data_IF_627910719785
#
_entry.id   IF_627910719785
#
_cell.length_a   1.000
_cell.length_b   1.000
_cell.length_c   1.000
_cell.angle_alpha   90.00
_cell.angle_beta   90.00
_cell.angle_gamma   90.00
#
_symmetry.space_group_name_H-M   'P 1'
#
loop_
_entity.id
_entity.type
_entity.pdbx_description
1 polymer ?
#
# COMPACT_ATOMS: atom_id res chain seq x y z
N UNK A 1 -11.59 -8.57 -7.52
CA UNK A 1 -10.33 -9.05 -7.90
C UNK A 1 -9.76 -9.55 -9.32
N UNK A 2 -9.68 -8.98 -10.03
CA UNK A 2 -8.85 -9.63 -11.65
C UNK A 2 -7.85 -10.73 -11.06
N UNK A 3 -7.53 -11.65 -12.01
CA UNK A 3 -7.13 -12.77 -11.87
C UNK A 3 -5.18 -12.03 -12.00
N UNK A 4 -5.11 -11.40 -13.15
CA UNK A 4 -3.71 -10.81 -13.10
C UNK A 4 -3.29 -9.73 -12.00
N UNK A 5 -4.44 -8.63 -11.76
CA UNK A 5 -3.69 -8.43 -9.85
C UNK A 5 -3.33 -9.51 -9.26
N UNK A 6 -4.07 -10.41 -8.99
CA UNK A 6 -4.01 -11.10 -8.13
C UNK A 6 -2.16 -12.75 -7.74
N UNK A 7 -2.59 -12.39 -9.39
CA UNK A 7 -1.09 -13.13 -9.44
C UNK A 7 -0.27 -11.97 -9.07
N UNK A 8 0.02 -10.96 -9.86
CA UNK A 8 0.52 -10.03 -9.85
C UNK A 8 1.36 -9.93 -8.03
N UNK A 9 0.18 -9.77 -7.43
CA UNK A 9 0.55 -9.32 -5.59
C UNK A 9 1.32 -10.59 -5.30
N UNK A 10 0.51 -12.32 -5.62
CA UNK A 10 1.25 -13.04 -5.53
C UNK A 10 2.86 -13.78 -5.97
N UNK A 11 3.46 -12.79 -6.82
CA UNK A 11 5.10 -13.03 -7.45
C UNK A 11 5.82 -12.27 -6.34
N UNK A 12 5.42 -11.13 -5.69
CA UNK A 12 6.34 -10.25 -5.11
C UNK A 12 6.53 -11.19 -4.23
N UNK A 13 8.46 -11.22 -4.29
CA UNK A 13 9.03 -12.17 -4.00
C UNK A 13 9.49 -11.92 -2.07
N UNK A 14 8.59 -11.54 -1.63
CA UNK A 14 8.88 -10.94 0.05
C UNK A 14 7.89 -12.03 0.72
N UNK A 15 6.97 -12.90 0.07
CA UNK A 15 6.03 -13.76 0.77
C UNK A 15 6.64 -15.14 1.30
N UNK A 16 6.51 -15.31 2.38
CA UNK A 16 7.25 -16.72 3.05
C UNK A 16 6.29 -17.86 2.94
N UNK A 17 4.90 -17.70 2.88
CA UNK A 17 3.86 -18.37 3.21
C UNK A 17 2.89 -18.14 2.08
N UNK A 18 1.61 -19.05 2.81
CA UNK A 18 0.05 -18.30 2.03
C UNK A 18 -0.26 -16.81 2.03
N UNK A 19 -0.90 -15.72 1.12
CA UNK A 19 -0.87 -14.93 1.38
C UNK A 19 -2.84 -14.87 1.52
N UNK A 20 -3.59 -14.35 2.13
CA UNK A 20 -4.86 -13.61 1.98
C UNK A 20 -4.47 -12.49 1.34
N UNK A 21 -5.65 -12.10 0.43
CA UNK A 21 -6.12 -10.89 -0.11
C UNK A 21 -6.98 -9.68 0.19
N UNK A 22 -7.34 -9.05 0.24
CA UNK A 22 -8.48 -8.06 0.58
C UNK A 22 -8.38 -6.69 -0.12
N UNK A 23 -9.27 -6.50 -1.03
CA UNK A 23 -9.62 -4.62 -0.99
C UNK A 23 -9.23 -4.01 -0.10
N UNK A 24 -8.84 -3.27 -0.24
CA UNK A 24 -9.38 -2.22 0.84
C UNK A 24 -9.86 -0.50 0.04
N UNK A 25 -10.32 -0.18 0.93
CA UNK A 25 -11.13 1.39 -0.29
C UNK A 25 -10.48 2.53 0.00
N UNK A 26 -10.60 3.25 -0.75
CA UNK A 26 -9.46 4.43 -0.23
C UNK A 26 -8.38 4.73 -1.34
N UNK A 27 -7.73 5.58 -1.49
CA UNK A 27 -6.85 5.70 -2.94
C UNK A 27 -7.58 6.37 -4.01
N UNK A 28 -7.54 7.49 -4.20
CA UNK A 28 -8.25 8.05 -5.90
C UNK A 28 -7.68 7.38 -7.31
N UNK A 29 -6.20 7.45 -6.35
CA UNK A 29 -5.31 7.07 -8.23
C UNK A 29 -4.47 5.72 -8.36
N UNK A 30 -4.59 5.06 -7.12
CA UNK A 30 -3.97 3.58 -6.33
C UNK A 30 -5.20 2.71 -6.31
N UNK A 31 -4.54 1.55 -6.63
CA UNK A 31 -5.48 0.23 -5.97
C UNK A 31 -5.08 0.04 -4.72
N UNK A 32 -5.52 -0.46 -3.55
CA UNK A 32 -4.74 -0.66 -2.44
C UNK A 32 -5.37 -2.04 -1.90
N UNK A 33 -4.52 -3.02 -1.34
CA UNK A 33 -4.96 -4.27 -0.89
C UNK A 33 -4.28 -4.50 0.44
N UNK A 34 -5.18 -4.83 1.20
CA UNK A 34 -4.51 -5.46 2.73
C UNK A 34 -4.43 -6.94 2.45
N UNK A 35 -2.81 -7.06 2.98
CA UNK A 35 -2.45 -8.96 2.88
C UNK A 35 -2.33 -9.49 3.88
N UNK A 36 -2.50 -10.90 4.19
CA UNK A 36 -2.56 -11.44 5.61
C UNK A 36 -1.63 -12.77 5.12
N UNK A 37 -0.50 -12.81 5.70
CA UNK A 37 0.50 -13.65 6.07
C UNK A 37 0.91 -13.86 7.49
N UNK A 38 -0.02 -15.12 7.47
CA UNK A 38 0.20 -15.93 8.91
C UNK A 38 -0.49 -14.53 10.22
N UNK A 39 0.62 -14.18 10.96
CA UNK A 39 -0.05 -13.25 12.12
C UNK A 39 0.67 -11.69 11.51
N UNK A 40 1.23 -11.28 10.51
CA UNK A 40 1.59 -10.44 9.71
C UNK A 40 0.83 -9.85 8.77
N UNK A 41 0.45 -8.47 8.51
CA UNK A 41 -0.16 -7.85 8.04
C UNK A 41 0.61 -6.71 7.01
N UNK A 42 0.54 -6.35 5.60
CA UNK A 42 0.88 -5.87 4.86
C UNK A 42 -0.30 -4.61 4.00
N UNK A 43 -0.11 -3.71 3.46
CA UNK A 43 -0.64 -2.89 2.58
C UNK A 43 -0.07 -2.97 1.24
N UNK A 44 -0.33 -3.46 0.35
CA UNK A 44 0.15 -3.47 -1.24
C UNK A 44 -0.26 -2.10 -2.12
N UNK A 45 0.18 -1.07 -2.40
CA UNK A 45 -0.61 -0.24 -3.12
C UNK A 45 0.24 -0.31 -4.65
N UNK A 46 -1.13 -0.54 -5.73
CA UNK A 46 -0.34 -1.08 -7.11
C UNK A 46 -0.78 0.73 -7.53
N UNK A 47 -0.24 0.63 -8.66
CA UNK A 47 -0.81 2.47 -9.53
C UNK A 47 0.30 2.55 -10.32
N UNK A 48 0.00 3.18 -12.03
CA UNK A 48 0.83 3.20 -12.48
C UNK A 48 1.23 5.26 -12.80
N UNK A 49 2.03 5.87 -13.77
CA UNK A 49 2.47 7.06 -13.66
C UNK A 49 1.37 7.73 -14.14
N UNK A 50 0.71 8.77 -13.92
CA UNK A 50 -1.04 9.63 -14.25
C UNK A 50 -0.01 10.85 -14.93
N UNK A 51 0.80 11.09 -15.79
CA UNK A 51 1.10 12.68 -16.08
C UNK A 51 0.47 13.69 -16.35
N UNK A 52 -1.06 13.46 -16.83
CA UNK A 52 -1.95 14.36 -16.53
C UNK A 52 -2.69 14.73 -15.22
N UNK A 53 -2.67 13.92 -14.35
CA UNK A 53 -2.50 14.13 -12.94
C UNK A 53 -1.82 14.89 -11.97
N UNK A 54 -0.31 14.54 -12.75
CA UNK A 54 1.53 14.98 -12.02
C UNK A 54 1.34 14.14 -11.03
N UNK A 55 1.00 12.63 -11.36
CA UNK A 55 1.35 11.69 -10.43
C UNK A 55 2.44 10.54 -10.93
N UNK A 56 3.77 10.99 -10.17
CA UNK A 56 4.57 10.15 -10.43
C UNK A 56 4.60 8.96 -9.45
N UNK A 57 5.38 8.13 -9.88
CA UNK A 57 5.46 6.43 -9.15
C UNK A 57 6.82 6.66 -8.22
N UNK A 58 7.25 7.13 -9.08
CA UNK A 58 9.10 7.52 -8.31
C UNK A 58 9.25 8.79 -7.31
N UNK A 59 8.45 9.65 -7.79
CA UNK A 59 8.21 10.77 -6.62
C UNK A 59 7.62 10.10 -5.22
N UNK A 60 6.58 9.07 -5.26
CA UNK A 60 5.56 8.26 -4.30
C UNK A 60 7.02 7.67 -3.84
N UNK A 61 7.59 6.97 -4.32
CA UNK A 61 8.69 5.83 -3.75
C UNK A 61 9.63 6.60 -3.16
N UNK A 62 9.94 7.95 -3.51
CA UNK A 62 11.51 8.38 -3.10
C UNK A 62 10.52 8.53 -1.71
N UNK A 63 9.60 9.37 -1.44
CA UNK A 63 8.96 10.26 -0.08
C UNK A 63 8.44 9.22 0.78
N UNK A 64 7.97 7.95 0.25
CA UNK A 64 7.77 7.15 1.26
C UNK A 64 8.67 6.06 1.95
N UNK A 65 9.56 5.95 0.81
CA UNK A 65 11.12 5.82 1.61
C UNK A 65 11.65 6.48 2.64
N UNK A 66 11.65 7.79 2.63
CA UNK A 66 12.31 9.02 3.39
C UNK A 66 10.80 9.39 4.82
N UNK A 67 10.08 8.91 4.63
CA UNK A 67 8.84 8.95 5.26
C UNK A 67 9.14 7.57 6.27
N UNK A 68 9.51 6.47 5.94
CA UNK A 68 10.09 5.38 6.28
C UNK A 68 11.12 5.44 7.28
N UNK A 69 12.17 5.89 6.59
CA UNK A 69 13.42 6.03 7.43
C UNK A 69 13.40 6.97 8.77
N UNK A 70 12.70 7.94 8.65
CA UNK A 70 12.17 8.91 9.82
C UNK A 70 11.57 8.54 10.51
N UNK A 71 10.90 7.42 10.25
CA UNK A 71 9.62 6.97 11.10
C UNK A 71 8.57 7.75 11.05
N UNK A 72 8.11 8.58 10.09
CA UNK A 72 7.04 9.53 10.25
C UNK A 72 5.62 8.37 9.46
N UNK A 73 6.32 7.74 8.36
CA UNK A 73 5.07 6.62 8.01
C UNK A 73 5.61 5.22 8.28
N UNK A 74 4.60 3.95 7.87
CA UNK A 74 4.94 3.16 8.07
C UNK A 74 6.25 2.70 6.86
N UNK A 75 6.53 1.50 7.95
CA UNK A 75 8.03 0.92 7.04
C UNK A 75 7.52 0.43 6.08
N UNK A 76 8.66 0.68 4.67
CA UNK A 76 8.35 0.54 3.68
C UNK A 76 9.23 -1.15 3.56
N UNK A 77 8.57 -2.22 2.95
CA UNK A 77 8.82 -3.09 3.35
C UNK A 77 9.78 -3.91 2.00
N UNK A 78 8.71 -3.36 0.55
CA UNK A 78 9.25 -3.84 -0.52
C UNK A 78 8.86 -2.27 -1.46
N UNK A 79 9.53 -2.60 -3.26
CA UNK A 79 9.12 -1.39 -4.07
C UNK A 79 9.59 -2.35 -5.25
N UNK A 80 8.79 -2.59 -6.24
CA UNK A 80 8.98 -2.52 -7.49
C UNK A 80 8.32 -1.21 -8.67
N UNK A 81 8.42 -2.01 -10.08
CA UNK A 81 7.97 -0.95 -10.77
C UNK A 81 6.55 -1.23 -10.86
N UNK A 82 5.48 0.42 -10.30
CA UNK A 82 3.95 0.09 -9.60
C UNK A 82 3.42 -0.48 -8.65
N UNK A 83 4.46 -0.81 -7.97
CA UNK A 83 4.22 -1.83 -6.53
C UNK A 83 4.88 -1.08 -5.65
N UNK A 84 4.39 -0.90 -4.76
CA UNK A 84 4.76 -0.68 -2.66
C UNK A 84 4.12 -1.49 -2.15
N UNK A 85 4.84 -1.71 -1.35
CA UNK A 85 4.22 -2.64 -0.32
C UNK A 85 4.60 -2.03 1.59
N UNK A 86 3.86 -1.80 1.57
CA UNK A 86 4.34 -1.42 3.24
C UNK A 86 3.43 -1.92 4.60
N UNK A 87 4.12 -1.76 5.47
CA UNK A 87 3.99 -2.45 6.75
C UNK A 87 2.48 -1.94 7.17
N UNK A 88 1.25 -2.92 7.35
CA UNK A 88 -0.33 -1.91 8.01
C UNK A 88 -0.04 -1.60 9.37
N UNK A 89 -0.78 -0.80 9.83
CA UNK A 89 -0.79 0.02 11.03
C UNK A 89 -2.15 0.13 11.42
N UNK A 90 -2.11 -1.56 12.43
CA UNK A 90 -3.45 -1.47 13.11
C UNK A 90 -4.21 -0.34 13.88
N UNK A 91 -4.58 0.45 13.16
CA UNK A 91 -4.86 1.30 13.98
C UNK A 91 -6.65 1.65 13.36
N UNK A 92 -7.54 3.10 13.80
CA UNK A 92 -8.52 3.49 13.07
C UNK A 92 -8.42 4.31 12.29
N UNK A 93 -8.99 5.09 11.28
CA UNK A 93 -9.13 6.18 10.48
C UNK A 93 -10.27 7.37 10.89
N UNK A 94 -9.78 8.25 11.64
CA UNK A 94 -10.43 9.45 11.79
C UNK A 94 -11.30 9.54 10.74
N UNK A 95 -12.68 9.85 11.14
CA UNK A 95 -13.48 10.39 10.08
C UNK A 95 -13.42 11.82 10.38
N UNK A 96 -14.10 12.70 9.32
CA UNK A 96 -14.49 14.07 9.38
C UNK A 96 -15.36 14.67 10.90
N UNK A 97 -16.21 13.81 11.37
CA UNK A 97 -16.67 14.02 12.11
C UNK A 97 -15.65 13.70 13.56
N UNK A 98 -15.13 12.57 13.73
CA UNK A 98 -14.79 12.30 15.19
C UNK A 98 -12.79 13.20 14.99
N UNK A 99 -13.18 14.10 13.89
CA UNK A 99 -11.81 15.58 14.01
C UNK A 99 -12.51 16.91 14.45
N UNK A 100 -13.84 16.87 14.08
CA UNK A 100 -14.67 18.11 14.46
C UNK A 100 -15.07 18.26 15.90
N UNK A 101 -15.73 16.71 16.34
CA UNK A 101 -16.13 16.58 17.77
C UNK A 101 -14.80 16.28 18.74
N UNK A 102 -13.73 16.45 18.67
CA UNK A 102 -12.39 16.62 19.49
C UNK A 102 -12.72 17.38 20.57
#
# INVERSE_FOLDING_TARGET
MDEITKNLIQSIPIWKGNIEIKTIDGGLTNKNYLIQESSKKFVVRLGDDIPEHLISRSNELIASKAASEANIGPKMIYSGKGILVLEYIESTTLTAKDVRDK
#
